data_IF_636955964128
#
_entry.id   IF_636955964128
#
_cell.length_a   1.000
_cell.length_b   1.000
_cell.length_c   1.000
_cell.angle_alpha   90.00
_cell.angle_beta   90.00
_cell.angle_gamma   90.00
#
_symmetry.space_group_name_H-M   'P 1'
#
loop_
_entity.id
_entity.type
_entity.pdbx_description
1 polymer ?
#
# COMPACT_ATOMS: atom_id res chain seq x y z
N UNK A 1 -6.11 -31.87 -3.93
CA UNK A 1 -6.32 -31.72 -2.67
C UNK A 1 -6.35 -29.81 -2.26
N UNK A 2 -7.97 -29.64 -1.68
CA UNK A 2 -8.38 -28.50 -1.69
C UNK A 2 -7.30 -27.39 -0.92
N UNK A 3 -7.33 -26.08 -0.98
CA UNK A 3 -6.69 -25.27 0.07
C UNK A 3 -7.28 -25.14 1.52
N UNK A 4 -6.98 -25.28 2.13
CA UNK A 4 -7.82 -24.56 3.60
C UNK A 4 -7.30 -23.63 3.69
N UNK A 5 -8.33 -22.39 3.21
CA UNK A 5 -7.81 -20.84 3.34
C UNK A 5 -7.41 -20.58 5.05
N UNK A 6 -8.71 -21.14 6.19
CA UNK A 6 -8.60 -21.18 7.48
C UNK A 6 -7.04 -21.33 7.82
N UNK A 7 -6.27 -22.35 7.68
CA UNK A 7 -5.17 -22.51 8.26
C UNK A 7 -4.23 -21.34 7.73
N UNK A 8 -4.29 -21.22 6.48
CA UNK A 8 -3.42 -20.10 5.79
C UNK A 8 -3.59 -18.78 6.31
N UNK A 9 -4.45 -18.58 6.75
CA UNK A 9 -5.15 -17.11 7.23
C UNK A 9 -5.42 -16.91 8.64
N UNK A 10 -4.38 -17.79 9.75
CA UNK A 10 -3.84 -17.95 10.98
C UNK A 10 -3.64 -16.73 11.48
N UNK A 11 -4.79 -15.89 12.18
CA UNK A 11 -4.42 -14.69 12.92
C UNK A 11 -2.85 -14.54 13.29
N UNK A 12 -2.73 -15.52 14.18
CA UNK A 12 -1.49 -15.24 14.99
C UNK A 12 -0.01 -15.27 13.86
N UNK A 13 -0.33 -15.90 12.60
CA UNK A 13 0.76 -16.28 11.93
C UNK A 13 0.45 -15.44 10.60
N UNK A 14 -0.48 -14.54 10.51
CA UNK A 14 -0.59 -13.81 9.34
C UNK A 14 -0.68 -12.05 9.52
N UNK A 15 -0.41 -11.68 8.90
CA UNK A 15 -0.22 -9.97 8.83
C UNK A 15 -0.81 -9.10 7.79
N UNK A 16 -1.62 -8.10 7.88
CA UNK A 16 -2.02 -7.23 7.01
C UNK A 16 -1.06 -6.01 6.93
N UNK A 17 -0.38 -5.90 5.58
CA UNK A 17 0.81 -4.70 5.04
C UNK A 17 0.48 -3.93 4.16
N UNK A 18 -0.24 -2.68 4.62
CA UNK A 18 -0.47 -1.50 3.59
C UNK A 18 1.18 -0.85 2.83
N UNK A 19 1.30 -0.86 1.61
CA UNK A 19 2.45 -0.45 1.05
C UNK A 19 1.82 1.47 0.62
N UNK A 20 2.69 1.85 1.04
CA UNK A 20 3.04 2.86 0.42
C UNK A 20 1.73 3.93 0.44
N UNK A 21 0.65 3.80 1.64
CA UNK A 21 -0.34 4.86 1.52
C UNK A 21 -0.47 5.66 1.91
N UNK A 22 0.45 6.71 1.10
CA UNK A 22 0.58 8.26 1.79
C UNK A 22 0.36 9.15 0.96
N UNK A 23 0.20 10.43 1.02
CA UNK A 23 -0.55 11.64 0.24
C UNK A 23 0.31 12.22 -1.45
N UNK A 24 1.61 11.59 -0.94
CA UNK A 24 2.53 11.71 -2.17
C UNK A 24 2.33 10.35 -3.34
N UNK A 25 1.29 9.21 -3.08
CA UNK A 25 0.88 8.03 -4.10
C UNK A 25 -0.59 8.48 -3.79
N UNK A 26 -1.42 8.03 -3.06
CA UNK A 26 -2.63 8.49 -2.92
C UNK A 26 -3.73 9.46 -2.47
N UNK A 27 -2.82 10.68 -2.38
CA UNK A 27 -3.68 11.72 -2.26
C UNK A 27 -3.76 12.66 -2.91
N UNK A 28 -4.03 14.26 -2.52
CA UNK A 28 -3.73 15.26 -3.36
C UNK A 28 -2.40 15.51 -3.85
N UNK A 29 -1.06 15.11 -3.24
CA UNK A 29 0.38 15.45 -3.79
C UNK A 29 0.93 14.01 -4.60
N UNK A 30 0.21 13.55 -5.30
CA UNK A 30 0.46 12.51 -6.50
C UNK A 30 0.98 13.27 -7.53
N UNK A 31 1.71 12.54 -8.05
CA UNK A 31 2.19 12.69 -9.78
C UNK A 31 1.17 12.19 -10.74
N UNK A 32 0.15 10.77 -9.73
CA UNK A 32 -0.99 10.29 -11.13
C UNK A 32 -2.30 10.65 -10.32
N UNK A 33 -2.69 11.87 -10.95
CA UNK A 33 -3.96 11.90 -10.40
C UNK A 33 -5.26 11.27 -10.28
N UNK A 34 -5.19 10.99 -11.83
CA UNK A 34 -6.37 9.80 -12.08
C UNK A 34 -6.54 8.25 -11.35
N UNK A 35 -5.62 8.03 -11.04
CA UNK A 35 -5.17 6.99 -10.22
C UNK A 35 -5.36 7.05 -8.74
N UNK A 36 -5.35 8.38 -8.13
CA UNK A 36 -6.04 8.81 -6.84
C UNK A 36 -7.32 8.56 -6.91
N UNK A 37 -7.77 9.29 -7.99
CA UNK A 37 -9.28 9.26 -8.03
C UNK A 37 -9.83 8.22 -7.87
N UNK A 38 -9.86 7.25 -8.72
CA UNK A 38 -9.90 6.02 -8.61
C UNK A 38 -9.31 5.42 -7.46
N UNK A 39 -8.46 5.38 -6.69
CA UNK A 39 -8.03 4.80 -5.83
C UNK A 39 -8.88 4.90 -4.36
N UNK A 40 -9.82 6.30 -4.77
CA UNK A 40 -10.22 7.71 -3.53
C UNK A 40 -11.57 6.17 -3.58
N UNK A 41 -12.45 6.36 -4.65
CA UNK A 41 -13.51 5.67 -4.81
C UNK A 41 -13.44 3.71 -3.99
N UNK A 42 -12.46 3.11 -4.55
CA UNK A 42 -12.08 1.75 -4.30
C UNK A 42 -11.19 1.48 -3.09
N UNK A 43 -10.01 1.74 -3.70
CA UNK A 43 -8.90 1.12 -3.02
C UNK A 43 -8.97 1.44 -1.10
N UNK A 44 -9.02 3.14 -1.33
CA UNK A 44 -9.28 3.43 -0.38
C UNK A 44 -10.09 3.15 0.66
N UNK A 45 -11.23 3.26 0.63
CA UNK A 45 -12.50 2.23 1.45
C UNK A 45 -12.41 1.49 1.59
N UNK A 46 -12.15 0.35 0.74
CA UNK A 46 -12.13 -0.99 0.70
C UNK A 46 -10.18 -1.71 1.58
N UNK A 47 -9.48 -1.05 1.39
CA UNK A 47 -8.92 -0.91 2.48
C UNK A 47 -8.72 -0.33 3.83
N UNK A 48 -9.29 0.81 4.28
CA UNK A 48 -10.05 0.95 5.14
C UNK A 48 -10.54 -0.39 6.05
N UNK A 49 -12.18 -0.69 5.33
CA UNK A 49 -12.86 -1.93 5.99
C UNK A 49 -11.82 -3.04 5.97
N UNK A 50 -10.88 -3.26 5.58
CA UNK A 50 -9.72 -4.44 5.91
C UNK A 50 -9.39 -4.41 6.86
N UNK A 51 -8.58 -3.29 7.00
CA UNK A 51 -7.43 -2.52 7.93
C UNK A 51 -8.34 -2.42 9.65
N UNK A 52 -9.97 -2.41 9.63
CA UNK A 52 -10.65 -2.27 10.68
C UNK A 52 -10.49 -3.93 11.14
N UNK A 53 -10.99 -4.44 9.78
CA UNK A 53 -11.48 -6.00 10.34
C UNK A 53 -10.50 -6.89 10.91
N UNK A 54 -9.29 -6.23 10.16
CA UNK A 54 -7.92 -6.98 10.62
C UNK A 54 -7.46 -6.73 11.95
N UNK A 55 -7.69 -5.47 13.04
CA UNK A 55 -7.50 -4.64 14.35
C UNK A 55 -8.39 -5.84 14.89
N UNK A 56 -9.73 -5.49 14.85
CA UNK A 56 -11.02 -6.56 15.51
C UNK A 56 -10.24 -7.71 15.96
N UNK A 57 -9.93 -8.30 14.54
CA UNK A 57 -9.35 -9.75 14.34
C UNK A 57 -8.16 -10.60 15.25
N UNK A 58 -7.88 -9.09 15.46
CA UNK A 58 -6.06 -9.13 16.58
C UNK A 58 -4.90 -9.14 15.34
N UNK A 59 -5.12 -9.57 14.31
CA UNK A 59 -4.25 -9.87 12.94
C UNK A 59 -2.98 -8.92 13.32
N UNK A 60 -1.75 -8.79 13.17
CA UNK A 60 -0.91 -7.95 12.90
C UNK A 60 -1.12 -6.63 11.83
N UNK A 61 -0.74 -5.62 11.59
CA UNK A 61 -1.44 -4.31 10.69
C UNK A 61 -0.19 -3.94 11.02
N UNK A 62 0.84 -4.19 9.78
CA UNK A 62 2.41 -2.96 9.12
C UNK A 62 1.49 -2.22 8.41
N UNK A 63 1.94 -0.98 8.61
CA UNK A 63 2.30 0.33 7.90
C UNK A 63 3.91 0.34 7.12
N UNK A 64 3.85 0.16 5.69
CA UNK A 64 5.38 0.27 5.36
C UNK A 64 5.04 1.19 4.17
N UNK A 65 5.66 2.58 4.73
CA UNK A 65 5.67 3.85 3.91
C UNK A 65 7.42 3.76 3.43
N UNK A 66 6.64 4.65 1.91
CA UNK A 66 7.98 4.72 1.43
C UNK A 66 8.81 6.51 1.74
N UNK A 67 9.99 6.58 1.89
CA UNK A 67 10.58 7.56 2.14
C UNK A 67 12.08 7.20 0.93
N UNK A 68 12.43 8.42 0.15
CA UNK A 68 13.14 8.54 -0.69
C UNK A 68 14.55 9.46 -0.09
N UNK A 69 15.76 8.61 0.09
CA UNK A 69 16.50 9.26 0.34
C UNK A 69 17.34 10.70 -0.14
N UNK A 70 17.87 11.42 0.22
CA UNK A 70 18.28 12.87 -0.78
C UNK A 70 18.89 12.68 -1.45
N UNK A 71 19.61 11.33 -1.32
CA UNK A 71 21.05 11.08 -1.85
C UNK A 71 20.21 10.49 -3.52
N UNK A 72 19.31 9.47 -3.32
CA UNK A 72 18.97 8.89 -4.11
C UNK A 72 19.01 7.60 -3.99
N UNK A 73 19.95 7.30 -3.15
CA UNK A 73 20.11 5.70 -3.05
C UNK A 73 19.07 4.48 -2.50
N UNK A 74 19.13 3.57 -3.27
CA UNK A 74 17.87 2.58 -3.23
C UNK A 74 16.73 3.36 -3.97
N UNK A 75 16.63 4.22 -4.75
CA UNK A 75 15.36 4.81 -5.64
C UNK A 75 15.31 4.04 -7.03
N UNK A 76 14.34 3.64 -7.79
CA UNK A 76 13.99 2.63 -8.89
C UNK A 76 14.56 3.65 -10.02
N UNK A 77 15.91 3.85 -10.59
CA UNK A 77 15.98 3.97 -11.87
C UNK A 77 16.05 3.60 -13.18
N UNK A 78 15.24 2.07 -13.19
CA UNK A 78 15.40 0.97 -13.64
C UNK A 78 14.01 1.09 -14.61
N UNK A 79 12.96 1.54 -13.84
CA UNK A 79 11.75 2.11 -14.66
C UNK A 79 11.41 3.35 -15.17
N UNK A 80 10.62 2.64 -16.03
CA UNK A 80 10.65 4.45 -17.21
C UNK A 80 9.74 4.71 -16.94
N UNK A 81 8.44 4.34 -16.02
CA UNK A 81 7.41 4.70 -14.89
C UNK A 81 7.99 5.96 -13.67
N UNK A 82 9.10 5.18 -13.11
CA UNK A 82 9.87 6.17 -12.00
C UNK A 82 10.33 7.18 -12.75
N UNK A 83 10.57 7.33 -13.95
CA UNK A 83 11.68 8.86 -14.29
C UNK A 83 10.53 9.20 -14.53
N UNK A 84 9.14 9.13 -15.33
CA UNK A 84 8.07 10.04 -15.44
C UNK A 84 7.16 10.38 -14.54
N UNK A 85 7.68 10.14 -13.38
CA UNK A 85 7.17 10.05 -11.82
C UNK A 85 7.89 11.38 -10.86
N UNK A 86 8.96 11.63 -11.59
CA UNK A 86 10.05 12.20 -11.12
C UNK A 86 9.32 13.93 -11.06
N UNK A 87 9.27 14.55 -9.98
CA UNK A 87 8.94 15.52 -9.78
C UNK A 87 10.02 17.01 -10.16
N UNK A 88 9.93 17.58 -10.70
CA UNK A 88 10.75 18.36 -10.92
C UNK A 88 11.03 19.89 -10.21
#
# INVERSE_FOLDING_TARGET
>A
MALDLRTLLDPNTTAVVTSECQNGVLGPETSLPDLAAAARVQAIPNGARLLHAARVAGVQVVHAVFWRRPDYRGGNTNGRLFVAMQKH
#
